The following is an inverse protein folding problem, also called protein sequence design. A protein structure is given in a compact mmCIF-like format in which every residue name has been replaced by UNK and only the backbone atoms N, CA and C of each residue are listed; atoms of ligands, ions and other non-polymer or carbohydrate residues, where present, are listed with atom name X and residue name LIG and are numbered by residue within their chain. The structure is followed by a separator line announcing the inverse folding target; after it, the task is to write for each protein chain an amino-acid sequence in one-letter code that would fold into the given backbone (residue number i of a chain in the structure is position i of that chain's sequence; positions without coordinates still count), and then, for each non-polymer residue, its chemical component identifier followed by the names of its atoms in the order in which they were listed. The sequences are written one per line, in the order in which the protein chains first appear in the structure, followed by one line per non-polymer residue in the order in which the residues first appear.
data_IF_742669300468
#
_entry.id   IF_742669300468
#
_cell.length_a   1.000
_cell.length_b   1.000
_cell.length_c   1.000
_cell.angle_alpha   90.00
_cell.angle_beta   90.00
_cell.angle_gamma   90.00
#
_symmetry.space_group_name_H-M   'P 1'
#
loop_
_entity.id
_entity.type
_entity.pdbx_description
1 polymer ?
#
# COMPACT_ATOMS: atom_id res chain seq x y z
N UNK A 1 -4.38 -7.35 -50.99
CA UNK A 1 -4.02 -8.83 -50.32
C UNK A 1 -2.77 -8.86 -49.54
N UNK A 2 -2.00 -7.49 -49.44
CA UNK A 2 -0.82 -7.76 -48.77
C UNK A 2 -0.86 -6.74 -47.18
N UNK A 3 -2.15 -6.39 -46.56
CA UNK A 3 -1.98 -5.48 -45.44
C UNK A 3 -2.50 -6.66 -44.11
N UNK A 4 -3.22 -7.55 -44.07
CA UNK A 4 -3.05 -8.39 -42.68
C UNK A 4 -2.23 -9.29 -42.31
N UNK A 5 -1.39 -9.99 -43.38
CA UNK A 5 -0.18 -10.79 -42.83
C UNK A 5 0.91 -10.07 -42.04
N UNK A 6 1.32 -8.53 -42.69
CA UNK A 6 2.27 -7.41 -42.19
C UNK A 6 1.97 -7.21 -40.48
N UNK A 7 0.57 -7.18 -40.36
CA UNK A 7 -0.41 -6.51 -39.11
C UNK A 7 -0.16 -7.93 -38.02
N UNK A 8 -0.62 -9.30 -38.69
CA UNK A 8 -0.35 -10.89 -37.74
C UNK A 8 1.08 -10.58 -37.02
N UNK A 9 1.81 -10.48 -37.83
CA UNK A 9 3.15 -10.77 -37.77
C UNK A 9 3.78 -9.58 -36.89
N UNK A 10 3.72 -8.55 -37.51
CA UNK A 10 4.43 -7.29 -35.86
C UNK A 10 3.31 -7.49 -34.62
N UNK A 11 2.17 -8.08 -34.70
CA UNK A 11 1.68 -8.15 -33.36
C UNK A 11 1.92 -9.77 -32.49
N UNK A 12 2.45 -10.13 -33.51
CA UNK A 12 3.16 -11.80 -33.13
C UNK A 12 4.56 -11.89 -32.60
N UNK A 13 5.45 -10.98 -32.88
CA UNK A 13 6.77 -9.86 -32.61
C UNK A 13 6.36 -9.11 -31.55
N UNK A 14 5.72 -8.65 -31.49
CA UNK A 14 5.22 -7.48 -29.96
C UNK A 14 5.18 -8.47 -28.54
N UNK A 15 4.32 -9.51 -28.88
CA UNK A 15 3.67 -10.52 -27.59
C UNK A 15 5.10 -11.04 -27.75
N UNK A 16 5.79 -11.79 -28.56
CA UNK A 16 7.33 -12.63 -28.24
C UNK A 16 8.08 -11.77 -27.09
N UNK A 17 8.13 -10.22 -27.97
CA UNK A 17 8.94 -9.93 -27.28
C UNK A 17 8.47 -9.52 -25.95
N UNK A 18 7.47 -9.09 -25.45
CA UNK A 18 6.59 -9.04 -24.34
C UNK A 18 6.70 -10.22 -23.63
N UNK A 19 6.77 -11.57 -23.82
CA UNK A 19 7.08 -12.98 -23.16
C UNK A 19 8.83 -12.55 -23.05
N UNK A 20 9.20 -12.33 -23.62
CA UNK A 20 10.96 -12.53 -23.55
C UNK A 20 11.48 -11.28 -22.01
N UNK A 21 10.52 -10.62 -22.51
CA UNK A 21 11.10 -8.94 -21.58
C UNK A 21 10.45 -9.82 -20.27
N UNK A 22 8.89 -10.34 -20.04
CA UNK A 22 8.53 -11.37 -18.53
C UNK A 22 9.76 -11.93 -18.32
N UNK A 23 10.63 -12.53 -18.93
CA UNK A 23 11.87 -13.63 -18.87
C UNK A 23 12.93 -12.70 -18.15
N UNK A 24 13.00 -11.61 -18.58
CA UNK A 24 14.65 -11.11 -18.71
C UNK A 24 14.85 -10.67 -16.91
N UNK A 25 15.67 -11.41 -16.45
CA UNK A 25 16.25 -11.39 -14.96
C UNK A 25 16.59 -10.05 -14.81
N UNK A 26 17.27 -9.11 -15.50
CA UNK A 26 18.23 -8.11 -15.72
C UNK A 26 17.77 -6.93 -14.71
N UNK A 27 16.23 -6.76 -13.88
CA UNK A 27 15.45 -6.21 -13.99
C UNK A 27 15.63 -6.17 -12.51
N UNK A 28 16.46 -5.12 -12.07
CA UNK A 28 16.58 -4.97 -10.47
C UNK A 28 15.52 -4.02 -10.08
N UNK A 29 14.41 -4.40 -9.30
CA UNK A 29 13.69 -3.14 -8.32
C UNK A 29 13.86 -1.94 -7.71
N UNK A 30 13.56 -1.01 -8.02
CA UNK A 30 13.75 0.49 -6.81
C UNK A 30 12.55 0.56 -6.23
N UNK A 31 13.35 -0.52 -4.85
CA UNK A 31 12.40 -0.23 -3.52
C UNK A 31 12.00 1.04 -2.46
N UNK A 32 12.81 2.05 -2.94
CA UNK A 32 12.99 3.38 -2.40
C UNK A 32 13.59 3.19 -1.07
N UNK A 33 12.73 3.80 0.00
CA UNK A 33 13.16 3.87 1.09
C UNK A 33 12.14 2.25 2.07
N UNK A 34 11.38 1.52 1.61
CA UNK A 34 10.41 0.76 1.89
C UNK A 34 10.87 -0.89 2.09
N UNK A 35 10.84 -1.36 3.48
CA UNK A 35 10.99 -2.84 3.57
C UNK A 35 10.03 -3.68 2.71
N UNK A 36 10.41 -4.58 1.58
CA UNK A 36 9.32 -5.18 1.12
C UNK A 36 9.32 -6.45 1.46
N UNK A 37 8.21 -7.49 1.58
CA UNK A 37 8.16 -8.95 1.75
C UNK A 37 6.95 -9.41 1.50
N UNK A 38 6.89 -11.00 1.31
CA UNK A 38 6.01 -12.01 0.57
C UNK A 38 5.92 -11.16 -0.93
N UNK A 39 6.68 -11.78 -1.42
CA UNK A 39 6.13 -11.24 -2.92
C UNK A 39 5.20 -12.88 -3.51
N UNK A 40 4.13 -12.33 -4.38
CA UNK A 40 3.86 -13.01 -5.34
C UNK A 40 3.20 -12.52 -6.94
N UNK A 41 3.35 -13.29 -7.69
CA UNK A 41 3.97 -12.54 -9.04
C UNK A 41 4.82 -11.94 -9.55
N UNK A 42 5.76 -11.75 -8.51
CA UNK A 42 7.09 -10.46 -8.27
C UNK A 42 6.61 -9.23 -7.76
N UNK A 43 5.62 -9.33 -7.14
CA UNK A 43 4.91 -8.28 -6.53
C UNK A 43 5.17 -8.09 -5.05
N UNK A 44 5.27 -7.13 -4.18
CA UNK A 44 5.53 -7.54 -3.12
C UNK A 44 3.67 -7.61 -2.13
N UNK A 45 3.81 -7.88 -1.23
CA UNK A 45 2.54 -7.93 -0.64
C UNK A 45 1.98 -7.50 0.81
N UNK A 46 3.59 -7.33 1.32
CA UNK A 46 3.91 -6.45 2.76
C UNK A 46 4.88 -6.02 2.31
N UNK A 47 4.57 -4.59 2.82
CA UNK A 47 5.36 -3.40 3.04
C UNK A 47 5.39 -2.75 4.06
N UNK A 48 6.85 -2.12 4.51
CA UNK A 48 7.17 -1.56 5.66
C UNK A 48 7.64 0.03 5.18
N UNK A 49 7.06 1.19 5.16
CA UNK A 49 7.32 2.16 4.65
C UNK A 49 8.38 3.00 5.95
N UNK A 50 9.23 3.48 5.46
CA UNK A 50 10.17 4.80 5.86
C UNK A 50 10.20 5.21 7.40
N UNK A 51 8.61 5.64 7.87
CA UNK A 51 8.40 5.95 9.27
C UNK A 51 7.74 5.12 9.98
N UNK A 52 8.18 3.67 9.87
CA UNK A 52 7.83 2.35 10.89
C UNK A 52 8.02 2.67 12.21
N UNK A 53 9.19 3.55 12.98
CA UNK A 53 9.18 4.19 13.99
C UNK A 53 8.04 4.71 14.81
N UNK A 54 7.72 5.59 14.03
CA UNK A 54 6.58 6.02 14.23
C UNK A 54 5.11 5.53 14.01
N UNK A 55 5.26 4.37 13.30
CA UNK A 55 3.64 3.36 13.24
C UNK A 55 3.67 2.49 14.53
N UNK A 56 5.18 1.96 14.85
CA UNK A 56 4.91 1.28 16.32
C UNK A 56 4.48 2.16 17.18
N UNK A 57 5.42 3.60 17.46
CA UNK A 57 5.00 4.44 18.66
C UNK A 57 3.23 3.94 18.37
N UNK A 58 2.78 4.20 17.35
CA UNK A 58 1.10 4.81 17.38
C UNK A 58 0.72 3.38 17.69
N UNK A 59 0.85 2.20 17.29
CA UNK A 59 0.48 0.89 17.78
C UNK A 59 0.59 1.16 19.33
N UNK A 60 1.44 1.13 19.82
CA UNK A 60 2.07 1.11 21.27
C UNK A 60 0.85 1.93 22.15
N UNK A 61 0.76 3.24 21.40
CA UNK A 61 -0.06 3.92 21.75
C UNK A 61 -1.06 3.69 22.08
N UNK A 62 -2.12 2.72 20.88
CA UNK A 62 -3.51 2.61 20.90
C UNK A 62 -3.43 1.54 21.58
N UNK A 63 -2.45 0.44 21.89
CA UNK A 63 -3.00 -1.07 22.79
C UNK A 63 -2.82 0.01 24.51
N UNK A 64 -1.91 0.60 24.57
CA UNK A 64 -2.02 1.20 26.31
C UNK A 64 -2.69 1.95 26.84
N UNK A 65 -3.56 3.11 25.15
CA UNK A 65 -4.80 3.52 25.79
C UNK A 65 -5.57 2.85 25.51
N UNK A 66 -6.26 1.67 24.69
CA UNK A 66 -7.03 0.27 24.65
C UNK A 66 -7.41 -0.05 25.93
N UNK A 67 -6.46 -0.57 26.41
CA UNK A 67 -5.93 -1.69 28.03
C UNK A 67 -6.25 -0.77 29.18
N UNK A 68 -5.64 0.94 28.59
CA UNK A 68 -6.58 1.94 30.18
C UNK A 68 -8.10 2.04 30.20
N UNK A 69 -8.45 2.67 28.73
CA UNK A 69 -10.04 2.46 28.83
C UNK A 69 -10.77 1.60 29.15
N UNK A 70 -10.62 0.06 28.90
CA UNK A 70 -11.27 -1.52 29.16
C UNK A 70 -11.02 -1.24 30.66
N UNK A 71 -10.04 -0.85 31.56
CA UNK A 71 -9.98 -1.31 32.56
C UNK A 71 -10.61 -0.50 33.38
N UNK A 72 -10.74 1.04 33.06
CA UNK A 72 -11.81 1.79 33.74
C UNK A 72 -12.84 1.50 33.49
N UNK A 73 -13.68 0.70 32.72
CA UNK A 73 -15.28 0.14 32.10
C UNK A 73 -15.63 -0.96 33.29
N UNK A 74 -14.03 -1.78 33.21
CA UNK A 74 -14.02 -2.93 34.38
C UNK A 74 -14.36 -2.34 35.76
N UNK A 75 -13.64 -1.36 35.98
CA UNK A 75 -14.27 -1.11 37.38
C UNK A 75 -15.21 -0.46 37.95
N UNK A 76 -15.82 0.43 36.68
CA UNK A 76 -17.03 1.02 36.61
C UNK A 76 -18.33 0.33 36.36
N UNK A 77 -18.47 -0.46 35.67
CA UNK A 77 -19.19 -1.18 34.68
C UNK A 77 -19.56 -2.82 34.60
N UNK A 78 -18.11 -3.45 35.44
CA UNK A 78 -18.07 -4.88 35.33
C UNK A 78 -17.48 -5.33 33.97
N UNK A 79 -17.44 -6.79 34.42
CA UNK A 79 -16.60 -7.59 33.37
C UNK A 79 -16.95 -7.67 31.87
N UNK A 80 -18.53 -8.03 32.10
CA UNK A 80 -19.44 -7.88 30.68
C UNK A 80 -18.89 -6.69 29.87
N UNK A 81 -18.90 -5.24 30.13
CA UNK A 81 -18.54 -4.54 29.47
C UNK A 81 -17.56 -3.90 29.29
N UNK A 82 -16.49 -4.67 29.69
CA UNK A 82 -14.76 -4.40 30.00
C UNK A 82 -15.00 -5.47 28.81
N UNK A 83 -15.34 -6.67 28.45
CA UNK A 83 -15.37 -7.22 27.44
C UNK A 83 -15.60 -7.16 25.98
N UNK A 84 -16.48 -6.01 25.85
CA UNK A 84 -17.00 -5.53 25.01
C UNK A 84 -16.05 -4.80 24.56
N UNK A 85 -15.50 -3.88 25.50
CA UNK A 85 -14.23 -2.89 25.51
C UNK A 85 -12.97 -3.52 24.49
N UNK A 86 -13.04 -5.06 25.14
CA UNK A 86 -11.67 -5.40 24.51
C UNK A 86 -11.46 -5.64 23.25
N UNK A 87 -13.06 -6.63 22.85
CA UNK A 87 -13.17 -6.91 21.92
C UNK A 87 -13.24 -5.39 20.67
N UNK A 88 -13.78 -4.47 20.94
CA UNK A 88 -13.83 -2.73 20.30
C UNK A 88 -12.08 -2.97 19.96
N UNK A 89 -11.66 -3.13 20.45
CA UNK A 89 -9.58 -2.82 20.88
C UNK A 89 -9.06 -3.77 19.91
N UNK A 90 -9.62 -5.47 19.71
CA UNK A 90 -8.86 -5.85 19.14
C UNK A 90 -9.27 -5.62 17.16
N UNK A 91 -10.34 -5.26 17.17
CA UNK A 91 -10.77 -4.78 16.00
C UNK A 91 -9.73 -3.58 15.35
N UNK A 92 -9.59 -2.77 16.19
CA UNK A 92 -9.14 -1.39 16.13
C UNK A 92 -7.14 -1.77 15.75
N UNK A 93 -6.71 -2.53 16.43
CA UNK A 93 -5.51 -2.95 16.25
C UNK A 93 -5.39 -4.14 15.01
N UNK A 94 -6.24 -5.24 14.60
CA UNK A 94 -5.93 -5.66 13.52
C UNK A 94 -6.03 -4.64 12.13
N UNK A 95 -6.99 -4.09 12.02
CA UNK A 95 -7.54 -2.89 11.15
C UNK A 95 -6.64 -2.17 11.01
N UNK A 96 -5.35 -1.88 11.94
CA UNK A 96 -4.42 -0.78 12.14
C UNK A 96 -3.22 -1.67 11.58
N UNK A 97 -3.03 -2.97 11.78
CA UNK A 97 -2.14 -3.82 11.50
C UNK A 97 -2.22 -3.77 9.75
N UNK A 98 -3.47 -4.33 9.34
CA UNK A 98 -4.26 -4.28 8.36
C UNK A 98 -3.11 -3.44 7.31
N UNK A 99 -3.39 -1.84 7.36
CA UNK A 99 -2.98 -0.95 6.33
C UNK A 99 -1.69 -0.83 7.02
N UNK A 100 -1.20 -1.35 8.30
CA UNK A 100 0.58 -1.34 8.78
C UNK A 100 1.45 -2.10 7.53
N UNK A 101 0.71 -3.27 6.55
CA UNK A 101 1.46 -4.40 6.10
C UNK A 101 1.13 -4.16 4.90
N UNK A 102 -0.36 -4.21 4.19
CA UNK A 102 -0.62 -4.14 2.88
C UNK A 102 -0.01 -2.99 1.78
N UNK A 103 0.70 -3.75 0.99
CA UNK A 103 1.22 -2.85 -0.07
C UNK A 103 0.37 -1.86 -0.65
N UNK A 104 0.64 -0.39 -0.87
CA UNK A 104 -0.01 0.87 -1.32
C UNK A 104 -0.53 0.96 -2.35
N UNK A 105 -0.06 0.36 -3.20
CA UNK A 105 0.16 0.29 -4.33
C UNK A 105 1.05 0.55 -5.55
N UNK A 106 2.61 0.05 -4.53
CA UNK A 106 3.67 -0.39 -5.11
C UNK A 106 3.73 -1.45 -6.49
N UNK A 107 3.98 -0.96 -7.44
CA UNK A 107 4.06 -2.22 -8.48
C UNK A 107 5.16 -2.38 -9.99
N UNK A 108 5.97 -3.40 -9.56
CA UNK A 108 7.41 -3.46 -10.29
C UNK A 108 6.81 -3.93 -11.45
N UNK A 109 5.82 -4.61 -11.66
CA UNK A 109 5.58 -5.49 -13.23
C UNK A 109 4.85 -4.04 -14.50
N UNK A 110 4.06 -3.33 -13.63
CA UNK A 110 4.55 -2.06 -14.72
C UNK A 110 4.97 -1.31 -14.99
N UNK A 111 5.88 -1.03 -13.97
CA UNK A 111 7.35 -0.16 -14.31
C UNK A 111 8.47 -1.16 -14.95
N UNK A 112 8.56 -2.08 -15.31
CA UNK A 112 8.92 -3.09 -15.80
C UNK A 112 8.80 -2.73 -17.16
N UNK A 113 7.68 -3.64 -18.07
CA UNK A 113 7.37 -3.72 -19.22
C UNK A 113 7.14 -2.45 -19.78
N UNK A 114 6.82 -1.62 -18.91
CA UNK A 114 7.00 0.17 -19.31
C UNK A 114 8.83 0.51 -19.84
N UNK A 115 9.47 0.30 -18.79
CA UNK A 115 10.64 0.32 -19.50
C UNK A 115 11.37 -0.34 -20.86
N UNK A 116 10.36 -1.46 -20.94
CA UNK A 116 10.97 -1.86 -22.29
C UNK A 116 10.70 -1.68 -23.72
N UNK A 117 8.93 -0.84 -23.22
CA UNK A 117 8.33 -0.24 -24.41
C UNK A 117 8.83 0.96 -24.49
N UNK A 118 9.57 1.53 -23.65
CA UNK A 118 10.12 2.83 -23.77
C UNK A 118 11.33 2.48 -24.39
N UNK A 119 12.40 1.56 -24.47
CA UNK A 119 13.44 1.24 -25.14
C UNK A 119 13.27 0.56 -26.76
N UNK A 120 12.03 -0.08 -27.04
CA UNK A 120 11.78 -0.07 -27.72
C UNK A 120 10.89 1.01 -28.81
N UNK A 121 10.15 1.74 -28.25
CA UNK A 121 9.08 1.95 -29.36
C UNK A 121 9.79 3.83 -29.70
N UNK A 122 10.53 4.86 -28.70
CA UNK A 122 10.85 5.97 -28.87
C UNK A 122 11.74 7.05 -28.51
N UNK A 123 12.21 7.57 -29.60
CA UNK A 123 13.48 8.96 -29.34
C UNK A 123 12.26 10.17 -28.68
N UNK A 124 11.31 9.77 -28.34
CA UNK A 124 10.28 11.21 -27.56
C UNK A 124 10.34 11.63 -26.16
N UNK A 125 9.89 12.41 -25.96
CA UNK A 125 9.90 13.17 -25.17
C UNK A 125 8.71 12.83 -23.98
N UNK A 126 9.16 12.55 -22.63
CA UNK A 126 8.62 11.68 -21.86
C UNK A 126 7.54 13.23 -21.35
N UNK A 127 6.07 13.12 -21.76
CA UNK A 127 5.87 13.97 -21.02
C UNK A 127 5.00 13.81 -19.61
N UNK A 128 5.11 12.33 -19.41
CA UNK A 128 4.46 11.88 -17.81
C UNK A 128 5.84 10.75 -17.40
N UNK A 129 7.06 11.14 -17.12
CA UNK A 129 7.69 10.38 -16.32
C UNK A 129 8.03 10.88 -15.29
N UNK A 130 8.65 9.98 -14.10
CA UNK A 130 8.75 10.28 -12.89
C UNK A 130 10.55 10.59 -13.21
N UNK A 131 11.07 11.82 -13.08
CA UNK A 131 12.54 12.26 -12.49
C UNK A 131 13.09 11.29 -11.89
N UNK A 132 12.74 11.32 -10.53
CA UNK A 132 13.86 10.29 -9.52
C UNK A 132 13.31 8.76 -9.55
N UNK A 133 12.76 7.92 -10.38
CA UNK A 133 12.38 6.61 -10.35
C UNK A 133 12.89 6.45 -12.22
N UNK A 134 13.29 7.35 -12.93
CA UNK A 134 13.33 7.42 -14.17
C UNK A 134 12.35 6.15 -14.93
N UNK A 135 10.82 6.11 -14.73
CA UNK A 135 10.00 5.36 -15.11
C UNK A 135 9.16 6.14 -15.11
N UNK A 136 8.45 6.13 -16.77
CA UNK A 136 6.89 6.46 -17.00
C UNK A 136 6.27 5.88 -16.14
N UNK A 137 5.14 7.20 -16.01
CA UNK A 137 3.94 7.04 -14.69
C UNK A 137 2.43 6.26 -15.81
N UNK A 138 1.97 5.38 -15.04
CA UNK A 138 0.81 4.69 -15.38
C UNK A 138 -0.28 6.09 -14.98
N UNK A 139 -1.47 6.00 -15.72
CA UNK A 139 -2.11 6.94 -15.11
C UNK A 139 -2.17 7.26 -13.71
N UNK A 140 -2.83 8.27 -12.80
CA UNK A 140 -2.67 8.14 -11.29
C UNK A 140 -1.89 7.64 -10.58
N UNK A 141 -0.54 7.67 -11.20
CA UNK A 141 1.10 7.23 -10.16
C UNK A 141 1.95 8.23 -9.77
N UNK A 142 1.84 8.67 -8.49
CA UNK A 142 2.82 9.62 -8.16
C UNK A 142 3.81 8.82 -7.22
N UNK A 143 4.78 10.07 -7.49
CA UNK A 143 6.05 9.86 -6.58
C UNK A 143 6.10 10.30 -5.10
N UNK A 144 6.07 9.16 -4.12
CA UNK A 144 5.85 9.61 -2.75
C UNK A 144 7.76 10.19 -2.37
N UNK A 145 8.36 11.36 -2.15
CA UNK A 145 9.75 11.64 -1.89
C UNK A 145 10.03 11.13 -0.66
N UNK A 146 9.28 11.29 0.31
CA UNK A 146 9.12 10.65 1.75
C UNK A 146 10.05 8.95 1.63
N UNK A 147 8.88 8.21 0.65
CA UNK A 147 9.07 6.40 0.47
C UNK A 147 10.06 6.51 -0.43
N UNK A 148 11.10 7.41 -1.33
CA UNK A 148 11.45 7.51 -2.38
C UNK A 148 10.38 6.60 -3.70
N UNK A 149 9.66 6.25 -4.05
CA UNK A 149 8.82 5.36 -4.63
C UNK A 149 7.89 5.88 -5.58
N UNK A 150 7.00 5.56 -6.22
CA UNK A 150 6.31 5.66 -7.53
C UNK A 150 4.77 4.62 -6.69
N UNK A 151 4.03 5.25 -6.51
CA UNK A 151 2.54 4.54 -5.77
C UNK A 151 1.71 4.81 -6.70
N UNK A 152 0.82 3.60 -7.33
CA UNK A 152 -0.27 3.87 -7.92
C UNK A 152 -1.32 4.10 -7.12
N UNK A 153 -2.40 5.39 -7.86
CA UNK A 153 -3.33 6.02 -6.94
C UNK A 153 -2.88 6.35 -5.75
N UNK A 154 -1.60 6.86 -5.75
CA UNK A 154 -1.12 7.88 -4.55
C UNK A 154 -2.32 8.60 -4.41
N UNK A 155 -2.78 8.78 -2.37
CA UNK A 155 -3.61 9.47 -2.26
C UNK A 155 -2.57 10.52 -1.41
N UNK A 156 -2.18 9.87 -0.25
CA UNK A 156 -0.86 10.49 0.72
C UNK A 156 0.10 10.06 1.35
N UNK A 157 1.31 10.42 2.20
CA UNK A 157 1.94 9.71 2.88
C UNK A 157 1.25 9.94 3.90
N UNK A 158 1.39 8.67 4.68
CA UNK A 158 0.74 8.81 6.28
C UNK A 158 1.95 8.48 7.14
N UNK A 159 2.64 9.42 7.93
CA UNK A 159 3.21 9.26 8.99
C UNK A 159 3.14 8.44 9.94
N UNK A 160 1.45 8.66 10.64
CA UNK A 160 0.99 7.66 11.79
C UNK A 160 0.62 6.25 11.56
N UNK A 161 0.56 5.73 9.77
CA UNK A 161 0.89 4.52 9.72
C UNK A 161 2.71 3.77 8.91
N UNK A 162 3.01 5.37 8.62
CA UNK A 162 4.83 5.06 8.48
C UNK A 162 4.88 4.48 7.14
N UNK A 163 3.69 5.30 6.28
CA UNK A 163 4.04 4.61 4.55
C UNK A 163 2.86 5.41 4.10
N UNK A 164 2.93 5.14 2.53
CA UNK A 164 2.10 5.80 1.98
C UNK A 164 0.92 5.64 2.08
N UNK A 165 -0.58 5.67 1.56
CA UNK A 165 -1.61 5.72 1.39
C UNK A 165 -1.69 5.47 -0.32
N UNK A 166 -2.27 4.75 -0.87
CA UNK A 166 -3.09 4.64 -2.27
C UNK A 166 -4.07 3.41 -2.67
N UNK A 167 -4.08 2.92 -4.07
CA UNK A 167 -4.89 2.02 -3.93
C UNK A 167 -5.44 0.83 -3.85
N UNK A 168 -3.63 0.60 -3.45
CA UNK A 168 -3.60 -1.15 -3.15
C UNK A 168 -3.85 -1.29 -1.16
N UNK A 169 -3.96 -0.10 -0.74
CA UNK A 169 -4.61 -0.32 0.52
C UNK A 169 -5.44 0.80 1.65
N UNK A 170 -5.96 1.73 0.17
CA UNK A 170 -7.13 2.59 0.76
C UNK A 170 -8.36 1.66 1.37
N UNK A 171 -8.94 1.46 1.04
CA UNK A 171 -9.64 0.17 2.21
C UNK A 171 -9.65 0.13 2.93
N UNK A 172 -8.11 -0.11 3.61
CA UNK A 172 -7.74 -1.33 4.79
C UNK A 172 -7.66 0.48 5.42
N UNK A 173 -7.18 1.39 4.85
CA UNK A 173 -7.00 3.09 5.53
C UNK A 173 -9.01 3.21 5.77
N UNK A 174 -9.26 2.87 5.08
CA UNK A 174 -11.02 3.69 5.73
C UNK A 174 -11.62 2.15 6.47
N UNK A 175 -11.32 0.91 6.25
CA UNK A 175 -11.71 0.37 7.74
C UNK A 175 -10.71 0.59 8.96
N UNK A 176 -9.85 0.64 8.96
CA UNK A 176 -9.23 1.33 10.29
C UNK A 176 -9.62 3.13 10.59
N UNK A 177 -10.05 3.75 10.07
CA UNK A 177 -10.54 4.84 10.35
C UNK A 177 -11.63 4.51 10.85
N UNK A 178 -12.75 4.17 9.99
CA UNK A 178 -14.26 3.62 10.86
C UNK A 178 -13.85 2.93 12.27
N UNK A 179 -13.19 1.99 12.21
CA UNK A 179 -12.84 1.03 13.58
C UNK A 179 -12.45 1.84 14.41
N UNK A 180 -11.60 2.85 14.21
CA UNK A 180 -11.40 3.90 15.32
C UNK A 180 -12.62 4.75 15.97
N UNK A 181 -13.26 5.26 14.96
CA UNK A 181 -14.61 6.34 15.49
C UNK A 181 -15.34 5.13 16.27
N UNK A 182 -15.53 3.79 15.63
CA UNK A 182 -16.54 2.87 16.33
C UNK A 182 -15.52 2.69 17.97
N UNK A 183 -14.57 2.09 17.66
CA UNK A 183 -13.77 2.27 19.22
C UNK A 183 -13.99 3.58 19.96
N UNK A 184 -13.69 4.60 20.03
CA UNK A 184 -14.04 5.89 20.67
C UNK A 184 -15.96 6.36 21.05
N UNK A 185 -16.97 5.87 20.45
CA UNK A 185 -17.93 5.80 19.98
C UNK A 185 -18.48 4.98 21.06
N UNK A 186 -18.29 3.83 20.99
CA UNK A 186 -18.50 2.64 21.71
C UNK A 186 -17.90 2.90 23.36
N UNK A 187 -16.93 2.83 24.05
CA UNK A 187 -16.53 3.16 24.84
C UNK A 187 -16.46 3.83 25.24
N UNK A 188 -16.88 5.39 24.62
CA UNK A 188 -18.06 6.76 25.19
C UNK A 188 -19.01 5.86 25.66
N UNK A 189 -20.12 5.29 25.31
CA UNK A 189 -21.70 5.03 25.48
C UNK A 189 -21.56 3.82 26.63
N UNK A 190 -20.72 2.48 26.85
CA UNK A 190 -20.17 1.86 27.78
C UNK A 190 -19.65 2.35 28.85
N UNK A 191 -18.92 3.30 29.31
CA UNK A 191 -18.19 4.55 29.84
C UNK A 191 -19.89 5.20 30.79
N UNK A 192 -20.88 5.10 30.20
CA UNK A 192 -21.81 6.09 30.94
C UNK A 192 -22.94 5.40 31.37
N UNK A 193 -22.79 3.33 31.44
CA UNK A 193 -23.74 2.46 31.69
C UNK A 193 -23.01 2.51 33.37
#
# INVERSE_FOLDING_TARGET
MLNQVDLSQTQKEETNKILEIQNDQSFQPHYGKNYMFRFYNGQPQITIGPHWPLSVCTFILIIVGAYFISAIIHIKSGIWYSSGSVISSLILEICFLRVFLKNPGINFTSTYVHKLRVSILTNSNFQNSCQPCKLEKEYGTYHCYQCDICVKGYDHHCPWVGKCIGVGNIKEFQMFLMSLLFFFSCNLFLIMI
#
